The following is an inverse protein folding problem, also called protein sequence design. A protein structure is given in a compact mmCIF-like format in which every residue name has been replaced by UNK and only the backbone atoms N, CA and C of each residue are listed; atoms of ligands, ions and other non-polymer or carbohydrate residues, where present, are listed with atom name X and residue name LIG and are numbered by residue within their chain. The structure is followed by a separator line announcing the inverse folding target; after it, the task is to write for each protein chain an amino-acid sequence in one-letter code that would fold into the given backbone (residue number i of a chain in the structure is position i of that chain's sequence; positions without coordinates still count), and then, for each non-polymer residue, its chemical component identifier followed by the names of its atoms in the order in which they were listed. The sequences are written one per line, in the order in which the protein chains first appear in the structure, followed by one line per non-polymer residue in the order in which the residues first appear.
data_IF_703704428129
#
_entry.id   IF_703704428129
#
_cell.length_a   1.000
_cell.length_b   1.000
_cell.length_c   1.000
_cell.angle_alpha   90.00
_cell.angle_beta   90.00
_cell.angle_gamma   90.00
#
_symmetry.space_group_name_H-M   'P 1'
#
loop_
_entity.id
_entity.type
_entity.pdbx_description
1 polymer ?
#
# COMPACT_ATOMS: atom_id res chain seq x y z
N UNK A 1 -16.93 -4.25 -13.70
CA UNK A 1 -17.88 -2.88 -12.90
C UNK A 1 -17.18 -2.45 -11.75
N UNK A 2 -15.92 -3.07 -11.17
CA UNK A 2 -15.19 -2.82 -9.44
C UNK A 2 -14.47 -1.57 -9.98
N UNK A 3 -13.54 -1.30 -10.92
CA UNK A 3 -12.26 -0.69 -11.00
C UNK A 3 -12.84 1.08 -10.79
N UNK A 4 -14.20 1.37 -11.47
CA UNK A 4 -14.81 2.80 -11.38
C UNK A 4 -15.29 3.37 -9.83
N UNK A 5 -15.47 2.12 -9.19
CA UNK A 5 -15.84 2.54 -8.06
C UNK A 5 -14.80 2.63 -6.38
N UNK A 6 -13.83 2.23 -7.29
CA UNK A 6 -12.73 2.46 -6.13
C UNK A 6 -12.01 4.16 -6.81
N UNK A 7 -11.44 4.33 -7.96
CA UNK A 7 -11.26 5.63 -8.10
C UNK A 7 -12.62 6.62 -7.64
N UNK A 8 -13.89 6.58 -7.71
CA UNK A 8 -14.76 7.58 -7.19
C UNK A 8 -14.74 7.47 -5.57
N UNK A 9 -14.33 6.47 -4.80
CA UNK A 9 -14.36 6.25 -3.65
C UNK A 9 -13.08 7.21 -3.37
N UNK A 10 -11.74 7.33 -4.15
CA UNK A 10 -10.71 7.81 -3.76
C UNK A 10 -10.92 9.11 -4.01
N UNK A 11 -11.46 9.65 -5.00
CA UNK A 11 -11.78 11.26 -5.14
C UNK A 11 -12.98 11.99 -4.14
N UNK A 12 -13.57 10.72 -3.69
CA UNK A 12 -14.77 11.40 -2.48
C UNK A 12 -14.13 11.71 -1.07
N UNK A 13 -12.54 10.93 -1.40
CA UNK A 13 -11.68 11.21 0.46
C UNK A 13 -11.21 12.21 -0.10
N UNK A 14 -10.78 12.36 -1.27
CA UNK A 14 -9.75 13.61 -1.53
C UNK A 14 -10.75 14.46 -1.07
N UNK A 15 -11.79 14.85 -1.49
CA UNK A 15 -12.64 15.99 -1.36
C UNK A 15 -13.36 16.25 0.32
N UNK A 16 -13.54 14.88 1.15
CA UNK A 16 -13.86 15.04 2.38
C UNK A 16 -12.55 15.77 3.01
N UNK A 17 -11.27 15.56 2.74
CA UNK A 17 -10.14 15.96 3.54
C UNK A 17 -9.45 17.04 2.92
N UNK A 18 -10.50 17.65 1.78
CA UNK A 18 -10.14 18.88 1.24
C UNK A 18 -11.29 19.93 1.57
N UNK A 19 -11.83 19.49 2.31
CA UNK A 19 -13.64 20.48 2.64
C UNK A 19 -13.24 21.32 2.69
N UNK A 20 -12.48 22.28 3.57
CA UNK A 20 -12.07 23.71 3.73
C UNK A 20 -11.63 24.92 2.73
N UNK A 21 -11.39 23.77 1.51
CA UNK A 21 -10.78 24.82 -0.02
C UNK A 21 -11.92 24.57 -0.58
N UNK A 22 -12.78 23.63 -0.68
CA UNK A 22 -13.84 23.37 -1.28
C UNK A 22 -15.22 24.33 -0.67
N UNK A 23 -15.22 24.77 0.57
CA UNK A 23 -16.17 26.12 0.98
C UNK A 23 -15.81 27.11 0.53
N UNK A 24 -14.51 27.41 0.46
CA UNK A 24 -13.47 29.00 0.09
C UNK A 24 -13.91 29.02 -1.62
N UNK A 25 -13.96 28.14 -2.17
CA UNK A 25 -14.12 27.68 -3.53
C UNK A 25 -14.54 26.82 -4.10
N UNK A 26 -16.07 26.98 -4.96
CA UNK A 26 -16.56 25.57 -4.93
C UNK A 26 -16.10 25.01 -6.99
N UNK A 27 -15.66 26.24 -7.25
CA UNK A 27 -14.63 25.54 -8.90
C UNK A 27 -13.73 24.55 -8.57
N UNK A 28 -13.41 24.36 -7.43
CA UNK A 28 -12.24 23.91 -6.89
C UNK A 28 -12.07 22.28 -7.28
N UNK A 29 -13.50 21.84 -6.86
CA UNK A 29 -14.23 20.28 -7.82
C UNK A 29 -13.94 19.78 -8.54
N UNK A 30 -14.21 21.52 -9.78
CA UNK A 30 -14.12 20.74 -11.16
C UNK A 30 -12.53 20.75 -11.93
N UNK A 31 -12.21 21.60 -10.66
CA UNK A 31 -10.13 21.90 -11.42
C UNK A 31 -9.94 20.99 -11.02
N UNK A 32 -10.24 20.30 -9.72
CA UNK A 32 -9.47 18.81 -9.10
C UNK A 32 -10.22 17.56 -9.76
N UNK A 33 -11.06 17.25 -10.82
CA UNK A 33 -11.63 16.16 -11.46
C UNK A 33 -10.35 15.38 -11.94
N UNK A 34 -9.56 15.72 -12.48
CA UNK A 34 -8.30 15.02 -13.24
C UNK A 34 -7.08 14.66 -11.95
N UNK A 35 -7.38 15.47 -11.52
CA UNK A 35 -6.19 15.19 -9.98
C UNK A 35 -6.50 15.66 -8.57
N UNK A 36 -5.56 15.07 -7.87
CA UNK A 36 -5.93 15.10 -6.17
C UNK A 36 -6.56 13.79 -6.02
N UNK A 37 -5.90 12.67 -5.89
CA UNK A 37 -7.04 11.40 -5.23
C UNK A 37 -5.90 10.89 -3.89
N UNK A 38 -6.62 10.62 -2.86
CA UNK A 38 -6.26 9.98 -1.59
C UNK A 38 -6.31 8.19 -2.41
N UNK A 39 -5.38 7.93 -2.21
CA UNK A 39 -4.80 6.38 -2.46
C UNK A 39 -5.53 5.56 -1.22
N UNK A 40 -5.54 5.69 0.06
CA UNK A 40 -6.60 5.43 0.90
C UNK A 40 -7.85 5.04 0.63
N UNK A 41 -8.80 6.30 0.27
CA UNK A 41 -9.71 6.16 -0.37
C UNK A 41 -10.18 5.23 -1.06
N UNK A 42 -9.33 4.80 -2.31
CA UNK A 42 -9.22 4.01 -3.28
C UNK A 42 -9.26 2.41 -2.47
N UNK A 43 -8.03 2.26 -1.97
CA UNK A 43 -7.74 0.87 -1.11
C UNK A 43 -9.13 0.88 -0.18
N UNK A 44 -9.67 1.29 0.82
CA UNK A 44 -10.84 1.60 1.32
C UNK A 44 -12.00 1.26 0.39
N UNK A 45 -12.21 1.75 -0.44
CA UNK A 45 -13.22 1.80 -1.35
C UNK A 45 -13.38 0.35 -2.14
N UNK A 46 -12.43 0.22 -2.87
CA UNK A 46 -11.82 -0.99 -3.38
C UNK A 46 -12.18 -1.98 -2.43
N UNK A 47 -11.43 -2.45 -1.11
CA UNK A 47 -12.09 -3.16 -0.60
C UNK A 47 -13.42 -3.51 0.11
N UNK A 48 -14.07 -2.46 0.43
CA UNK A 48 -15.85 -2.25 0.62
C UNK A 48 -16.72 -2.82 -0.42
N UNK A 49 -16.38 -2.43 -1.57
CA UNK A 49 -16.88 -2.66 -3.09
C UNK A 49 -16.95 -4.40 -3.04
N UNK A 50 -15.64 -4.88 -3.11
CA UNK A 50 -15.12 -6.12 -3.14
C UNK A 50 -16.06 -7.19 -2.07
N UNK A 51 -16.13 -6.72 -1.23
CA UNK A 51 -16.59 -7.29 -0.15
C UNK A 51 -18.19 -7.72 -0.13
N UNK A 52 -18.67 -6.05 -0.67
CA UNK A 52 -19.93 -5.98 -0.62
C UNK A 52 -20.74 -6.92 -1.98
N UNK A 53 -19.66 -6.78 -3.15
CA UNK A 53 -20.10 -7.74 -4.53
C UNK A 53 -19.81 -9.21 -4.41
N UNK A 54 -18.84 -9.49 -3.43
CA UNK A 54 -18.63 -10.96 -2.73
C UNK A 54 -20.41 -11.26 -1.64
N UNK A 55 -20.35 -10.56 -0.97
CA UNK A 55 -21.59 -10.79 -0.28
C UNK A 55 -22.87 -10.93 -1.18
N UNK A 56 -23.45 -9.96 -2.01
CA UNK A 56 -24.26 -10.07 -2.85
C UNK A 56 -24.37 -11.18 -3.74
N UNK A 57 -23.03 -11.91 -4.52
CA UNK A 57 -23.00 -12.64 -4.71
C UNK A 57 -22.65 -13.95 -4.64
N UNK A 58 -22.81 -14.55 -3.31
CA UNK A 58 -22.59 -15.30 -2.22
C UNK A 58 -20.82 -15.86 -2.16
N UNK A 59 -20.17 -15.57 -3.02
CA UNK A 59 -18.91 -15.56 -2.98
C UNK A 59 -17.80 -15.47 -1.77
N UNK A 60 -16.59 -15.99 -1.47
CA UNK A 60 -15.67 -16.28 -0.92
C UNK A 60 -14.86 -15.30 -1.10
N UNK A 61 -14.52 -13.63 -0.34
CA UNK A 61 -13.95 -12.82 -0.77
C UNK A 61 -12.43 -13.57 -0.19
N UNK A 62 -11.87 -14.08 0.17
CA UNK A 62 -10.40 -14.17 0.42
C UNK A 62 -10.11 -14.75 -0.62
N UNK A 63 -10.88 -15.98 -1.20
CA UNK A 63 -10.14 -16.77 -2.42
C UNK A 63 -10.30 -15.89 -3.65
N UNK A 64 -10.94 -14.59 -3.61
CA UNK A 64 -10.41 -13.48 -4.95
C UNK A 64 -9.17 -12.65 -4.40
N UNK A 65 -9.12 -12.10 -3.28
CA UNK A 65 -8.12 -11.18 -2.78
C UNK A 65 -6.69 -12.10 -2.67
N UNK A 66 -6.85 -13.10 -2.50
CA UNK A 66 -5.76 -14.37 -2.80
C UNK A 66 -5.38 -14.07 -4.54
N UNK A 67 -5.60 -14.63 -5.35
CA UNK A 67 -5.15 -13.81 -6.45
C UNK A 67 -4.90 -12.79 -7.36
N UNK A 68 -5.49 -11.72 -6.72
CA UNK A 68 -5.36 -9.97 -6.66
C UNK A 68 -4.01 -9.59 -6.15
N UNK A 69 -4.30 -10.18 -4.99
CA UNK A 69 -3.11 -9.55 -3.82
C UNK A 69 -1.70 -9.82 -4.15
N UNK A 70 -0.79 -10.77 -5.35
CA UNK A 70 0.10 -10.94 -6.11
C UNK A 70 0.18 -9.71 -7.55
N UNK A 71 -0.46 -9.80 -7.67
CA UNK A 71 -0.52 -8.44 -8.86
C UNK A 71 -0.56 -7.24 -8.15
N UNK A 72 -1.16 -6.96 -6.97
CA UNK A 72 -1.12 -5.58 -6.17
C UNK A 72 0.75 -5.29 -5.83
N UNK A 73 1.15 -6.24 -5.42
CA UNK A 73 2.26 -6.38 -4.83
C UNK A 73 3.31 -5.49 -5.97
N UNK A 74 3.42 -6.77 -7.46
CA UNK A 74 3.83 -6.38 -8.63
C UNK A 74 3.62 -5.12 -9.11
N UNK A 75 2.35 -4.44 -8.58
CA UNK A 75 1.76 -2.88 -9.37
C UNK A 75 2.91 -1.96 -8.80
N UNK A 76 2.70 -2.14 -6.73
CA UNK A 76 3.38 -1.50 -6.15
C UNK A 76 5.01 -1.34 -6.24
N UNK A 77 5.66 -2.39 -6.58
CA UNK A 77 6.80 -2.69 -7.02
C UNK A 77 7.31 -1.38 -8.50
N UNK A 78 6.44 -1.53 -9.87
CA UNK A 78 6.21 -0.84 -10.22
C UNK A 78 6.36 1.16 -10.43
N UNK A 79 5.62 1.14 -9.25
CA UNK A 79 4.73 2.50 -8.87
C UNK A 79 6.12 3.44 -8.28
N UNK A 80 6.66 2.31 -7.54
CA UNK A 80 7.91 3.06 -6.86
C UNK A 80 9.03 3.37 -7.52
N UNK A 81 9.15 2.61 -8.98
CA UNK A 81 10.07 2.59 -9.79
C UNK A 81 9.45 4.26 -10.17
N UNK A 82 8.08 4.36 -10.93
CA UNK A 82 7.83 5.75 -11.18
C UNK A 82 7.89 6.96 -9.90
N UNK A 83 7.76 6.63 -8.80
CA UNK A 83 8.24 7.70 -7.34
C UNK A 83 9.34 7.99 -7.37
N UNK A 84 10.51 7.35 -7.93
CA UNK A 84 12.06 7.33 -8.62
C UNK A 84 12.31 8.08 -9.56
N UNK A 85 11.25 7.94 -10.43
CA UNK A 85 11.36 8.93 -11.40
C UNK A 85 10.67 10.51 -11.56
N UNK A 86 9.74 10.86 -10.49
CA UNK A 86 9.42 11.60 -10.42
C UNK A 86 10.05 12.73 -8.92
N UNK A 87 11.04 11.62 -8.62
CA UNK A 87 11.97 12.38 -7.35
C UNK A 87 11.82 12.65 -5.96
N UNK A 88 10.09 11.76 -5.95
CA UNK A 88 9.63 11.78 -4.66
C UNK A 88 9.90 10.75 -3.46
N UNK A 89 9.68 10.71 -2.51
CA UNK A 89 9.64 9.24 -1.79
C UNK A 89 11.07 9.48 -1.34
N UNK A 90 12.21 9.94 -1.61
CA UNK A 90 13.15 10.16 -1.39
C UNK A 90 13.53 9.66 -0.01
N UNK A 91 15.25 8.97 0.29
CA UNK A 91 15.83 8.86 1.80
C UNK A 91 16.33 9.63 2.34
N UNK A 92 16.92 9.22 3.56
CA UNK A 92 18.03 10.44 4.04
C UNK A 92 19.23 10.93 3.21
N UNK A 93 19.63 11.65 3.58
CA UNK A 93 21.51 12.01 3.72
C UNK A 93 22.59 10.96 3.83
N UNK A 94 23.25 10.44 2.68
CA UNK A 94 24.09 9.60 2.88
C UNK A 94 25.74 9.87 2.10
N UNK A 95 26.19 9.31 2.58
CA UNK A 95 27.61 9.20 1.91
C UNK A 95 27.99 7.56 0.73
N UNK A 96 26.86 6.74 1.14
CA UNK A 96 27.36 5.54 0.61
C UNK A 96 27.39 5.87 -0.71
N UNK A 97 28.25 5.08 -1.84
CA UNK A 97 28.27 5.06 -2.97
C UNK A 97 27.35 4.09 -3.66
N UNK A 98 25.95 3.61 -2.87
CA UNK A 98 24.55 3.24 -3.69
C UNK A 98 23.83 4.67 -3.21
N UNK A 99 24.27 5.76 -2.88
CA UNK A 99 23.28 7.00 -3.27
C UNK A 99 22.93 7.61 -4.90
N UNK A 100 21.63 7.79 -4.71
CA UNK A 100 21.36 8.97 -5.44
C UNK A 100 21.39 10.81 -5.72
N UNK A 101 22.03 10.86 -6.54
CA UNK A 101 21.95 12.50 -6.55
C UNK A 101 21.10 13.07 -7.63
N UNK A 102 19.70 13.83 -7.66
CA UNK A 102 18.87 14.32 -8.27
C UNK A 102 19.19 15.38 -8.90
N UNK A 103 19.00 15.88 -10.19
CA UNK A 103 19.68 17.58 -10.67
C UNK A 103 18.80 18.60 -10.42
N UNK A 104 17.37 18.13 -11.19
CA UNK A 104 16.31 18.90 -11.13
C UNK A 104 14.87 18.25 -11.00
N UNK A 105 14.93 17.63 -9.72
CA UNK A 105 13.36 17.23 -8.69
C UNK A 105 13.00 18.29 -8.52
N UNK A 106 11.92 18.35 -8.85
CA UNK A 106 10.71 19.19 -7.95
C UNK A 106 10.46 18.89 -5.93
N UNK A 107 10.85 17.71 -6.35
CA UNK A 107 10.12 16.96 -4.99
C UNK A 107 11.41 16.45 -4.02
N UNK A 108 13.11 16.05 -4.45
CA UNK A 108 14.16 15.74 -3.90
C UNK A 108 14.81 17.08 -3.60
N UNK A 109 15.80 16.94 -2.71
CA UNK A 109 16.34 17.71 -2.74
C UNK A 109 17.88 17.59 -4.03
N UNK A 110 18.07 18.62 -4.26
CA UNK A 110 18.81 18.49 -5.77
C UNK A 110 20.69 18.65 -5.00
N UNK A 111 21.55 18.22 -5.97
CA UNK A 111 22.83 17.83 -5.70
C UNK A 111 23.14 17.18 -4.53
N UNK A 112 22.05 16.82 -3.74
CA UNK A 112 22.26 15.93 -2.40
C UNK A 112 22.40 14.55 -3.08
N UNK A 113 23.12 13.83 -2.12
CA UNK A 113 23.38 12.56 -2.32
C UNK A 113 22.31 11.80 -1.10
N UNK A 114 21.18 10.80 -1.95
CA UNK A 114 20.22 10.09 -0.72
C UNK A 114 20.29 8.75 -1.34
N UNK A 115 19.69 8.66 0.05
CA UNK A 115 19.56 7.00 -0.22
C UNK A 115 18.03 6.97 -0.97
N UNK A 116 18.57 5.93 -2.31
CA UNK A 116 17.09 5.77 -2.88
C UNK A 116 16.29 4.56 -2.47
N UNK A 117 15.17 4.98 -1.54
CA UNK A 117 14.53 4.04 -1.00
C UNK A 117 13.52 3.65 -1.63
N UNK A 118 13.06 4.25 -2.44
CA UNK A 118 12.22 4.11 -3.84
C UNK A 118 12.47 2.78 -4.69
N UNK A 119 13.84 2.12 -4.82
CA UNK A 119 14.57 1.16 -5.56
C UNK A 119 14.66 0.44 -4.65
N UNK A 120 15.15 0.26 -2.91
CA UNK A 120 14.59 -0.71 -2.28
C UNK A 120 13.71 -1.13 -2.02
N UNK A 121 12.50 -0.26 -2.00
CA UNK A 121 11.07 -0.15 -1.75
C UNK A 121 10.61 -1.24 -3.22
N UNK A 122 10.91 -0.60 -4.24
CA UNK A 122 10.55 -1.68 -5.49
C UNK A 122 11.10 -3.15 -5.50
N UNK A 123 12.70 -3.21 -4.83
CA UNK A 123 12.97 -4.47 -4.60
C UNK A 123 12.05 -5.44 -3.84
N UNK A 124 11.97 -5.03 -2.77
CA UNK A 124 10.78 -5.29 -1.91
C UNK A 124 9.72 -5.95 -2.26
N UNK A 125 8.74 -5.03 -3.09
CA UNK A 125 7.65 -5.15 -3.53
C UNK A 125 7.88 -6.06 -4.50
N UNK A 126 8.75 -6.47 -5.47
CA UNK A 126 9.31 -7.48 -6.49
C UNK A 126 9.48 -8.93 -5.93
N UNK A 127 10.42 -8.69 -4.15
CA UNK A 127 10.44 -9.64 -3.96
C UNK A 127 9.06 -10.49 -3.22
N UNK A 128 8.09 -9.51 -2.57
CA UNK A 128 6.85 -9.99 -2.51
C UNK A 128 6.28 -10.65 -3.33
N UNK A 129 5.76 -10.09 -4.40
CA UNK A 129 4.89 -10.79 -5.39
C UNK A 129 5.55 -12.43 -5.83
N UNK A 130 6.74 -12.46 -6.10
CA UNK A 130 7.73 -13.70 -6.11
C UNK A 130 7.41 -14.47 -4.61
N UNK A 131 7.44 -14.15 -3.66
CA UNK A 131 6.79 -14.82 -2.18
C UNK A 131 5.31 -15.01 -2.70
N UNK A 132 4.60 -14.09 -2.63
CA UNK A 132 3.30 -14.71 -3.06
C UNK A 132 2.73 -15.70 -3.52
N UNK A 133 3.81 -15.65 -4.70
CA UNK A 133 3.09 -16.28 -6.23
C UNK A 133 3.41 -17.80 -5.59
N UNK A 134 5.02 -18.19 -5.01
CA UNK A 134 5.21 -19.26 -4.23
C UNK A 134 4.00 -19.81 -3.40
N UNK A 135 3.66 -18.99 -2.32
CA UNK A 135 2.97 -19.19 -1.10
C UNK A 135 1.30 -19.31 -2.45
N UNK A 136 1.13 -19.03 -3.00
CA UNK A 136 -0.50 -18.84 -3.68
C UNK A 136 -0.36 -20.75 -4.36
N UNK A 137 0.87 -21.03 -4.82
CA UNK A 137 0.82 -22.63 -6.05
C UNK A 137 0.40 -23.28 -4.95
N UNK A 138 0.61 -23.12 -3.38
CA UNK A 138 1.01 -24.36 -1.91
C UNK A 138 -0.22 -23.77 -1.24
N UNK A 139 -1.22 -22.89 -1.23
CA UNK A 139 -1.63 -22.56 -0.53
C UNK A 139 -2.97 -23.73 -0.07
N UNK A 140 -2.97 -23.91 0.72
CA UNK A 140 -4.18 -25.37 1.68
C UNK A 140 -5.49 -24.54 2.24
N UNK A 141 -5.80 -23.15 2.05
CA UNK A 141 -6.54 -22.49 2.64
C UNK A 141 -6.93 -21.20 1.55
N UNK A 142 -8.26 -20.60 1.70
CA UNK A 142 -8.14 -18.90 1.05
C UNK A 142 -7.76 -18.31 2.14
N UNK A 143 -7.46 -17.19 1.73
CA UNK A 143 -6.85 -15.97 3.20
C UNK A 143 -5.57 -15.98 2.94
N UNK A 144 -4.69 -17.65 2.79
CA UNK A 144 -3.18 -17.86 3.32
C UNK A 144 -2.72 -16.94 2.73
N UNK A 145 -2.64 -16.49 1.24
CA UNK A 145 -1.86 -15.35 0.36
C UNK A 145 -1.72 -14.08 1.05
N UNK A 146 -3.27 -13.55 1.95
CA UNK A 146 -3.74 -12.36 1.71
C UNK A 146 -3.59 -11.91 3.32
N UNK A 147 -3.36 -12.79 4.14
CA UNK A 147 -2.56 -12.75 5.55
C UNK A 147 -0.90 -12.96 5.07
N UNK A 148 -0.68 -13.50 4.26
CA UNK A 148 0.70 -13.48 4.04
C UNK A 148 1.59 -11.60 3.19
N UNK A 149 0.65 -11.45 2.31
CA UNK A 149 0.56 -10.21 2.15
C UNK A 149 1.06 -8.52 3.18
N UNK A 150 -0.43 -9.12 3.77
CA UNK A 150 -0.35 -8.22 4.79
C UNK A 150 1.15 -8.32 6.01
N UNK A 151 1.57 -9.29 6.53
CA UNK A 151 2.39 -9.32 7.25
C UNK A 151 4.03 -9.28 6.40
N UNK A 152 4.25 -9.64 5.16
CA UNK A 152 5.58 -8.73 4.39
C UNK A 152 5.90 -7.31 4.38
N UNK A 153 4.06 -7.05 3.64
CA UNK A 153 3.62 -5.25 3.05
C UNK A 153 4.22 -4.82 4.53
N UNK A 154 3.49 -5.21 5.78
CA UNK A 154 4.00 -4.24 6.96
C UNK A 154 5.04 -4.33 7.71
N UNK A 155 6.11 -5.55 7.70
CA UNK A 155 7.52 -5.84 7.51
C UNK A 155 8.35 -4.62 6.67
N UNK A 156 8.13 -4.79 5.71
CA UNK A 156 8.71 -4.13 4.84
C UNK A 156 8.52 -2.47 4.64
N UNK A 157 7.60 -2.40 4.69
CA UNK A 157 6.84 -0.95 5.21
C UNK A 157 7.22 -0.03 6.44
N UNK A 158 7.90 -0.92 7.13
CA UNK A 158 7.86 -0.48 8.96
C UNK A 158 9.64 -0.46 8.45
N UNK A 159 10.11 -1.36 7.60
CA UNK A 159 11.34 -1.08 7.88
C UNK A 159 11.61 0.18 6.84
N UNK A 160 11.51 0.08 5.74
CA UNK A 160 11.70 1.04 4.84
C UNK A 160 11.52 2.63 5.59
N UNK A 161 10.84 2.95 6.24
CA UNK A 161 10.28 3.98 7.13
C UNK A 161 11.78 5.36 7.65
N UNK A 162 12.51 3.50 8.18
CA UNK A 162 13.77 4.04 9.08
C UNK A 162 14.96 4.89 8.03
N UNK A 163 14.82 4.83 6.88
CA UNK A 163 15.41 5.46 5.80
C UNK A 163 15.06 6.41 5.09
N UNK A 164 13.90 6.57 5.21
CA UNK A 164 13.14 7.91 5.14
C UNK A 164 13.65 9.20 4.70
N UNK A 165 13.36 10.03 4.03
CA UNK A 165 14.25 11.80 4.63
C UNK A 165 13.01 12.71 4.46
N UNK A 166 11.95 12.41 3.93
CA UNK A 166 11.11 13.14 3.66
C UNK A 166 9.87 13.24 4.76
N UNK A 167 10.26 14.55 5.59
CA UNK A 167 10.06 14.31 7.26
C UNK A 167 7.85 14.88 7.34
N UNK A 168 7.64 15.44 5.69
CA UNK A 168 6.28 15.69 5.97
C UNK A 168 5.16 14.74 6.52
N UNK A 169 5.16 13.82 6.56
CA UNK A 169 4.31 12.83 6.58
C UNK A 169 3.65 12.92 7.93
N UNK A 170 4.04 13.79 9.29
CA UNK A 170 3.55 13.60 10.28
C UNK A 170 3.80 12.08 11.07
N UNK A 171 3.89 12.30 12.51
CA UNK A 171 4.26 11.82 13.70
C UNK A 171 3.06 11.28 14.43
N UNK A 172 3.14 10.20 15.02
CA UNK A 172 2.13 9.64 15.77
C UNK A 172 2.85 9.09 17.19
N UNK A 173 3.62 9.96 18.08
CA UNK A 173 4.39 9.95 19.33
C UNK A 173 5.46 9.59 18.47
N UNK A 174 6.72 8.72 19.05
CA UNK A 174 8.29 8.35 18.45
C UNK A 174 7.76 7.82 16.99
N UNK A 175 6.56 7.19 16.47
CA UNK A 175 6.74 6.71 15.36
C UNK A 175 5.70 7.07 14.25
N UNK A 176 6.26 7.34 13.26
CA UNK A 176 6.14 7.72 11.52
C UNK A 176 4.43 7.44 11.69
N UNK A 177 3.24 7.82 11.00
CA UNK A 177 1.95 7.43 10.68
C UNK A 177 2.09 6.36 10.12
N UNK A 178 3.02 5.81 9.15
CA UNK A 178 3.23 4.50 8.13
C UNK A 178 3.75 3.54 9.20
N UNK A 179 4.51 3.81 9.80
CA UNK A 179 5.20 2.59 10.86
C UNK A 179 3.61 2.25 11.65
N UNK A 180 3.16 3.47 12.24
CA UNK A 180 2.05 3.05 13.14
C UNK A 180 1.06 2.30 12.67
N UNK A 181 0.52 2.40 11.14
CA UNK A 181 -0.40 1.50 10.28
C UNK A 181 0.05 0.00 10.21
N UNK A 182 1.29 0.13 10.23
CA UNK A 182 1.91 -0.62 9.53
C UNK A 182 2.00 -2.03 10.07
N UNK A 183 1.91 -1.33 11.45
CA UNK A 183 1.91 -2.60 12.88
C UNK A 183 0.86 -3.19 13.01
N UNK A 184 -0.62 -2.35 12.72
CA UNK A 184 -1.89 -2.32 12.97
C UNK A 184 -2.04 -3.57 11.69
N UNK A 185 -1.77 -3.32 10.26
CA UNK A 185 -1.61 -4.29 9.49
C UNK A 185 -0.85 -5.13 9.36
N UNK A 186 0.53 -5.57 10.20
CA UNK A 186 1.01 -7.16 10.64
C UNK A 186 0.08 -8.01 11.32
N UNK A 187 -0.32 -7.16 13.06
CA UNK A 187 -1.36 -7.88 13.61
C UNK A 187 -2.48 -8.12 13.07
N UNK A 188 -3.08 -7.84 12.37
CA UNK A 188 -4.17 -8.00 11.32
C UNK A 188 -4.19 -9.62 10.37
N UNK A 189 -2.79 -9.12 9.75
CA UNK A 189 -2.15 -10.49 9.16
C UNK A 189 -1.89 -11.87 9.89
N UNK A 190 -1.32 -11.75 11.17
CA UNK A 190 -1.18 -12.40 11.88
C UNK A 190 -2.19 -13.08 12.86
N UNK A 191 -3.28 -12.19 12.88
CA UNK A 191 -4.40 -12.73 13.60
C UNK A 191 -4.98 -13.85 12.25
N UNK A 192 -5.34 -13.22 11.07
CA UNK A 192 -6.29 -13.67 9.82
C UNK A 192 -5.61 -14.98 9.54
N UNK A 193 -4.04 -15.30 9.79
CA UNK A 193 -3.16 -16.66 9.61
C UNK A 193 -3.43 -17.35 10.29
N UNK A 194 -3.29 -17.28 11.59
CA UNK A 194 -4.03 -17.92 13.03
C UNK A 194 -5.35 -18.13 12.77
N UNK A 195 -6.17 -17.96 12.49
CA UNK A 195 -7.65 -18.23 12.38
C UNK A 195 -8.18 -19.26 11.17
N UNK A 196 -7.17 -18.80 10.07
CA UNK A 196 -7.43 -20.00 9.03
C UNK A 196 -6.41 -21.45 9.28
N UNK A 197 -5.54 -21.11 9.94
CA UNK A 197 -4.69 -22.25 10.61
C UNK A 197 -5.89 -23.08 11.61
N UNK A 198 -5.99 -22.64 12.67
CA UNK A 198 -7.29 -23.00 13.78
C UNK A 198 -8.20 -23.53 12.92
N UNK A 199 -9.02 -23.27 11.93
CA UNK A 199 -10.07 -23.53 11.28
C UNK A 199 -9.94 -25.03 10.28
N UNK A 200 -8.46 -24.89 9.81
CA UNK A 200 -8.09 -25.98 9.17
C UNK A 200 -7.60 -27.26 10.13
N UNK A 201 -7.06 -27.12 11.07
CA UNK A 201 -6.91 -28.04 12.42
C UNK A 201 -8.23 -28.93 12.56
N UNK A 202 -8.74 -27.67 12.79
CA UNK A 202 -10.36 -28.11 13.53
C UNK A 202 -11.68 -29.32 12.26
N UNK A 203 -11.13 -28.72 11.49
CA UNK A 203 -11.52 -29.79 10.05
C UNK A 203 -10.80 -30.95 10.02
N UNK A 204 -9.67 -31.51 10.07
CA UNK A 204 -8.79 -32.46 10.17
C UNK A 204 -9.18 -33.21 11.61
N UNK A 205 -9.94 -32.96 12.54
CA UNK A 205 -9.76 -33.76 13.77
C UNK A 205 -11.47 -34.47 13.44
N UNK A 206 -11.90 -33.96 12.34
CA UNK A 206 -13.30 -34.54 11.92
C UNK A 206 -13.25 -35.85 11.05
#
# INVERSE_FOLDING_TARGET
MVPGRGFFCAKFLFWITEWKSIVQDPGFIIETLSSGFVVFGGIIGGILTGLLYCRIRKLVFFKYADVILPSVALAQGFGRIGCFLAGCCYGKETESIFSVIFQNSEYAPNHVALIPTQLYSSGLDFLHFLLLLLIARNKKEDGQVTACYLIFYSIGRFVIEFFRGDIIRGSVGILSTSQFISIFTGIAGIVLLIRIRKKRDSKSSV
#
